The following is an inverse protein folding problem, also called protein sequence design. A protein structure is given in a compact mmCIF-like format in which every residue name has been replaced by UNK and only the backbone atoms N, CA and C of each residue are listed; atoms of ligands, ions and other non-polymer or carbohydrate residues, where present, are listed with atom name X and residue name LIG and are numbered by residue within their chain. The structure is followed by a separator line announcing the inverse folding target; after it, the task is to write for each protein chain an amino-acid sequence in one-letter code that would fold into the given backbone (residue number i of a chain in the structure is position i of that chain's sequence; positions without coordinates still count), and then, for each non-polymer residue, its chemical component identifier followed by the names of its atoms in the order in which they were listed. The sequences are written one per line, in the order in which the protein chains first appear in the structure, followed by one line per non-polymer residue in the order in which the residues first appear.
data_IF_911677702606
#
_entry.id   IF_911677702606
#
_cell.length_a   1.000
_cell.length_b   1.000
_cell.length_c   1.000
_cell.angle_alpha   90.00
_cell.angle_beta   90.00
_cell.angle_gamma   90.00
#
_symmetry.space_group_name_H-M   'P 1'
#
loop_
_entity.id
_entity.type
_entity.pdbx_description
1 polymer ?
#
# COMPACT_ATOMS: atom_id res chain seq x y z
N UNK A 1 24.04 13.82 13.07
CA UNK A 1 23.15 14.36 12.04
C UNK A 1 22.16 15.88 12.25
N UNK A 2 22.51 16.35 10.60
CA UNK A 2 22.49 17.51 10.10
C UNK A 2 20.95 17.88 10.29
N UNK A 3 20.56 19.43 10.81
CA UNK A 3 19.39 20.12 10.72
C UNK A 3 18.71 20.23 9.30
N UNK A 4 17.72 19.62 8.79
CA UNK A 4 17.62 20.68 7.41
C UNK A 4 16.65 21.79 7.21
N UNK A 5 17.10 23.27 6.91
CA UNK A 5 15.95 24.11 6.65
C UNK A 5 15.78 24.52 5.19
N UNK A 6 14.35 24.71 5.08
CA UNK A 6 13.69 25.28 4.03
C UNK A 6 13.15 26.78 3.92
N UNK A 7 13.64 27.81 3.22
CA UNK A 7 13.17 28.96 3.47
C UNK A 7 13.83 29.45 4.86
N UNK A 8 14.43 29.13 5.53
CA UNK A 8 14.98 29.26 6.86
C UNK A 8 14.00 28.75 7.72
N UNK A 9 13.33 27.95 7.97
CA UNK A 9 12.54 26.84 8.45
C UNK A 9 13.21 25.61 8.25
N UNK A 10 12.95 25.42 10.05
CA UNK A 10 13.53 23.75 10.13
C UNK A 10 12.60 22.93 9.42
N UNK A 11 12.89 21.64 9.20
CA UNK A 11 11.82 20.75 8.93
C UNK A 11 11.53 19.77 9.94
N UNK A 12 10.73 19.27 10.72
CA UNK A 12 10.47 18.26 11.57
C UNK A 12 11.16 17.27 11.08
N UNK A 13 11.48 16.56 11.57
CA UNK A 13 11.92 15.43 11.76
C UNK A 13 10.63 13.88 12.32
N UNK A 14 10.32 13.58 11.27
CA UNK A 14 9.09 11.62 11.51
C UNK A 14 10.10 11.01 11.61
N UNK A 15 9.37 9.80 12.32
CA UNK A 15 10.02 8.52 11.79
C UNK A 15 9.34 7.69 10.81
N UNK A 16 8.11 7.81 10.53
CA UNK A 16 7.08 7.82 9.84
C UNK A 16 6.05 8.47 8.75
N UNK A 17 5.87 8.55 7.69
CA UNK A 17 5.76 9.69 6.74
C UNK A 17 4.54 9.28 5.89
N UNK A 18 3.30 9.49 5.93
CA UNK A 18 2.46 9.33 4.73
C UNK A 18 2.73 10.30 3.31
N UNK A 19 3.18 9.35 2.27
CA UNK A 19 2.97 10.45 1.23
C UNK A 19 2.11 9.81 -0.17
N UNK A 20 1.35 10.22 -0.33
CA UNK A 20 0.44 9.83 -1.59
C UNK A 20 0.02 8.57 -1.31
N UNK A 21 -0.37 8.47 -0.07
CA UNK A 21 -0.85 7.20 -0.05
C UNK A 21 -0.01 5.66 0.24
N UNK A 22 1.22 6.26 0.49
CA UNK A 22 2.63 5.19 0.81
C UNK A 22 2.68 5.50 2.40
N UNK A 23 3.26 4.32 3.41
CA UNK A 23 4.11 5.06 4.40
C UNK A 23 5.22 4.78 4.12
N UNK A 24 5.97 6.09 3.92
CA UNK A 24 7.60 5.70 4.23
C UNK A 24 8.32 5.77 6.03
N UNK A 25 9.20 5.12 6.09
CA UNK A 25 9.71 4.86 7.37
C UNK A 25 11.18 5.68 7.04
N UNK A 26 11.93 6.43 7.97
CA UNK A 26 13.14 6.92 7.96
C UNK A 26 14.20 6.21 8.32
N UNK A 27 13.72 4.68 8.19
CA UNK A 27 15.15 3.74 8.36
C UNK A 27 14.72 2.94 6.46
N UNK A 28 14.03 3.43 5.94
CA UNK A 28 13.56 2.96 4.28
C UNK A 28 13.17 1.23 4.70
N UNK A 29 12.70 1.02 5.74
CA UNK A 29 11.74 -0.45 5.92
C UNK A 29 10.51 -0.38 5.55
N UNK A 30 10.66 -0.88 4.11
CA UNK A 30 9.07 -1.47 3.83
C UNK A 30 7.95 -2.58 3.97
N UNK A 31 8.51 -3.15 5.25
CA UNK A 31 7.96 -4.05 6.23
C UNK A 31 5.80 -3.68 6.50
N UNK A 32 6.30 -2.21 7.16
CA UNK A 32 5.57 -1.45 8.08
C UNK A 32 4.06 -1.10 6.65
N UNK A 33 4.76 -0.59 5.34
CA UNK A 33 3.78 -0.79 4.34
C UNK A 33 3.35 -1.56 4.11
N UNK A 34 3.95 -2.84 3.56
CA UNK A 34 3.45 -3.53 3.42
C UNK A 34 2.11 -4.63 4.07
N UNK A 35 2.42 -4.35 5.69
CA UNK A 35 1.76 -4.69 6.59
C UNK A 35 0.81 -4.08 6.50
N UNK A 36 0.91 -2.97 6.48
CA UNK A 36 -0.78 -1.66 6.21
C UNK A 36 -1.58 -2.21 5.06
N UNK A 37 -0.81 -2.62 4.14
CA UNK A 37 -1.51 -2.78 2.81
C UNK A 37 -2.24 -4.34 2.46
N UNK A 38 -1.40 -4.71 3.57
CA UNK A 38 -2.03 -6.27 3.76
C UNK A 38 -3.38 -6.41 4.32
N UNK A 39 -3.37 -5.49 5.78
CA UNK A 39 -4.20 -5.22 6.32
C UNK A 39 -5.73 -4.40 5.86
N UNK A 40 -5.67 -4.19 5.03
CA UNK A 40 -6.51 -2.99 4.25
C UNK A 40 -6.70 -4.28 2.97
N UNK A 41 -6.16 -4.74 1.85
CA UNK A 41 -6.53 -5.93 0.93
C UNK A 41 -7.28 -7.49 1.58
N UNK A 42 -6.60 -8.01 3.00
CA UNK A 42 -7.21 -9.33 3.19
C UNK A 42 -8.28 -9.23 3.55
N UNK A 43 -8.93 -8.04 4.25
CA UNK A 43 -11.28 -8.32 4.63
C UNK A 43 -11.41 -7.92 3.22
N UNK A 44 -11.30 -7.14 2.51
CA UNK A 44 -11.68 -7.11 1.10
C UNK A 44 -11.47 -8.39 0.23
N UNK A 45 -10.83 -9.05 -0.10
CA UNK A 45 -10.48 -10.32 -0.67
C UNK A 45 -11.53 -11.40 0.31
N UNK A 46 -11.34 -11.36 1.61
CA UNK A 46 -12.83 -12.64 2.07
C UNK A 46 -14.00 -11.89 1.77
N UNK A 47 -14.58 -10.77 1.72
CA UNK A 47 -15.71 -10.40 1.29
C UNK A 47 -15.85 -10.62 0.02
N UNK A 48 -15.03 -11.61 -1.22
CA UNK A 48 -15.34 -11.56 -2.36
C UNK A 48 -15.36 -13.36 -2.16
N UNK A 49 -14.95 -13.92 -0.83
CA UNK A 49 -15.60 -15.22 -0.97
C UNK A 49 -17.05 -15.90 -1.26
N UNK A 50 -17.97 -15.57 -1.06
CA UNK A 50 -19.32 -15.45 -1.54
C UNK A 50 -19.44 -15.48 -3.17
N UNK A 51 -19.10 -14.35 -3.65
CA UNK A 51 -19.15 -14.15 -5.31
C UNK A 51 -18.99 -14.84 -5.92
N UNK A 52 -17.65 -15.60 -5.06
CA UNK A 52 -16.22 -16.50 -5.52
C UNK A 52 -17.33 -18.12 -5.93
N UNK A 53 -17.96 -18.34 -4.74
CA UNK A 53 -18.35 -19.88 -5.26
C UNK A 53 -18.94 -20.56 -6.51
N UNK A 54 -19.60 -19.41 -6.71
CA UNK A 54 -20.47 -19.78 -8.58
C UNK A 54 -19.49 -18.85 -9.89
N UNK A 55 -18.26 -18.83 -9.16
CA UNK A 55 -17.46 -17.76 -10.37
C UNK A 55 -16.39 -18.83 -10.72
N UNK A 56 -16.59 -18.72 -12.22
CA UNK A 56 -14.80 -19.78 -12.46
C UNK A 56 -13.70 -19.23 -12.27
N UNK A 57 -12.67 -20.18 -12.04
CA UNK A 57 -11.16 -19.79 -11.67
C UNK A 57 -10.71 -19.18 -12.69
N UNK A 58 -11.08 -18.79 -13.99
CA UNK A 58 -10.24 -17.53 -14.68
C UNK A 58 -10.74 -16.63 -14.63
N UNK A 59 -11.70 -16.28 -14.48
CA UNK A 59 -12.77 -15.19 -13.77
C UNK A 59 -11.91 -14.83 -12.56
N UNK A 60 -11.84 -15.38 -11.73
CA UNK A 60 -11.07 -15.33 -10.46
C UNK A 60 -9.47 -14.37 -10.12
N UNK A 61 -8.77 -15.47 -11.35
CA UNK A 61 -8.10 -15.00 -11.87
C UNK A 61 -7.79 -13.83 -12.52
N UNK A 62 -8.10 -13.68 -13.27
CA UNK A 62 -8.17 -12.43 -14.13
C UNK A 62 -9.30 -11.04 -13.38
N UNK A 63 -9.23 -11.06 -12.01
CA UNK A 63 -10.20 -10.51 -11.16
C UNK A 63 -8.94 -9.95 -10.51
N UNK A 64 -8.60 -10.96 -10.08
CA UNK A 64 -7.14 -10.87 -9.15
C UNK A 64 -5.89 -10.02 -8.97
N UNK A 65 -5.91 -10.00 -10.69
CA UNK A 65 -5.05 -9.45 -11.77
C UNK A 65 -4.86 -8.07 -11.99
N UNK A 66 -6.48 -8.21 -12.37
CA UNK A 66 -6.33 -6.80 -12.87
C UNK A 66 -6.60 -5.44 -11.63
N UNK A 67 -7.18 -6.40 -10.30
CA UNK A 67 -7.96 -5.44 -9.41
C UNK A 67 -7.22 -5.56 -7.82
N UNK A 68 -6.66 -6.66 -7.49
CA UNK A 68 -6.25 -6.78 -5.95
C UNK A 68 -4.72 -6.92 -6.30
N UNK A 69 -3.91 -7.07 -7.36
CA UNK A 69 -2.34 -7.32 -6.98
C UNK A 69 -1.90 -5.80 -7.36
N UNK A 70 -2.58 -5.25 -8.64
CA UNK A 70 -2.23 -3.26 -8.50
C UNK A 70 -2.23 -2.86 -7.10
N UNK A 71 -3.35 -3.13 -6.20
CA UNK A 71 -3.15 -2.62 -5.39
C UNK A 71 -2.35 -2.87 -3.72
N UNK A 72 -2.15 -4.01 -3.78
CA UNK A 72 -0.95 -5.09 -2.87
C UNK A 72 0.27 -4.85 -3.44
N UNK A 73 0.93 -4.58 -4.74
CA UNK A 73 2.41 -5.27 -5.57
C UNK A 73 2.54 -3.60 -5.81
N UNK A 74 1.89 -2.47 -6.43
CA UNK A 74 1.97 -1.25 -7.22
C UNK A 74 2.10 0.02 -6.53
N UNK A 75 1.26 0.22 -5.53
CA UNK A 75 1.11 1.35 -4.87
C UNK A 75 0.88 2.50 -5.91
N UNK A 76 0.77 3.83 -5.04
CA UNK A 76 0.26 4.69 -5.86
C UNK A 76 1.86 5.17 -6.63
N UNK A 77 2.93 4.56 -7.12
CA UNK A 77 3.66 4.47 -8.17
C UNK A 77 3.53 5.65 -9.42
N UNK A 78 2.07 5.77 -9.78
CA UNK A 78 1.77 6.68 -10.59
C UNK A 78 2.01 7.75 -10.14
N UNK A 79 3.63 8.38 -10.65
CA UNK A 79 3.36 9.79 -11.56
C UNK A 79 3.97 9.38 -12.56
#
# INVERSE_FOLDING_TARGET
MANIFVNGHKIERVYNFEYLGEMLTSDGNAIKEIQRRLSIALPKLKELTNPWKRTDIRTKITYLRACVFPFATYGCETW
#
